data_IF_724576341348
#
_entry.id   IF_724576341348
#
_cell.length_a   1.000
_cell.length_b   1.000
_cell.length_c   1.000
_cell.angle_alpha   90.00
_cell.angle_beta   90.00
_cell.angle_gamma   90.00
#
_symmetry.space_group_name_H-M   'P 1'
#
loop_
_entity.id
_entity.type
_entity.pdbx_description
1 polymer ?
#
# COMPACT_ATOMS: atom_id res chain seq x y z
N UNK A 1 9.60 -11.75 12.21
CA UNK A 1 8.37 -11.60 11.20
C UNK A 1 7.10 -12.23 11.93
N UNK A 2 6.63 -12.25 13.46
CA UNK A 2 6.01 -12.37 14.16
C UNK A 2 5.38 -10.71 14.51
N UNK A 3 6.10 -10.39 15.00
CA UNK A 3 6.04 -8.74 15.40
C UNK A 3 5.45 -8.00 14.33
N UNK A 4 5.90 -8.26 13.22
CA UNK A 4 5.76 -7.62 11.97
C UNK A 4 4.01 -7.81 11.38
N UNK A 5 4.08 -8.92 11.35
CA UNK A 5 2.80 -9.91 11.04
C UNK A 5 1.41 -9.44 11.74
N UNK A 6 1.31 -9.36 13.50
CA UNK A 6 0.76 -8.44 14.43
C UNK A 6 0.13 -7.28 13.87
N UNK A 7 1.61 -6.83 13.50
CA UNK A 7 1.54 -4.75 13.23
C UNK A 7 1.02 -4.74 12.27
N UNK A 8 0.66 -5.19 11.25
CA UNK A 8 0.37 -5.21 10.05
C UNK A 8 -1.18 -5.91 9.72
N UNK A 9 -1.43 -6.62 10.76
CA UNK A 9 -3.29 -7.33 10.59
C UNK A 9 -3.80 -6.17 11.87
N UNK A 10 -3.18 -5.38 13.21
CA UNK A 10 -3.81 -4.44 14.09
C UNK A 10 -3.68 -3.17 12.95
N UNK A 11 -3.04 -2.44 12.04
CA UNK A 11 -3.31 -1.54 11.12
C UNK A 11 -4.41 -1.74 10.06
N UNK A 12 -4.34 -2.96 9.42
CA UNK A 12 -5.25 -3.80 8.48
C UNK A 12 -6.69 -3.78 8.94
N UNK A 13 -6.85 -3.73 9.97
CA UNK A 13 -7.75 -3.64 11.06
C UNK A 13 -8.47 -2.57 11.04
N UNK A 14 -7.47 -1.35 11.50
CA UNK A 14 -7.70 -0.08 11.72
C UNK A 14 -8.23 0.34 10.41
N UNK A 15 -7.57 0.23 9.58
CA UNK A 15 -7.83 0.99 8.35
C UNK A 15 -9.16 0.54 7.69
N UNK A 16 -9.50 -0.76 7.80
CA UNK A 16 -10.79 -1.06 7.68
C UNK A 16 -11.92 -0.65 8.63
N UNK A 17 -11.62 0.24 9.47
CA UNK A 17 -12.86 0.56 10.51
C UNK A 17 -12.74 1.97 9.90
N UNK A 18 -11.52 2.62 9.44
CA UNK A 18 -12.15 3.73 8.99
C UNK A 18 -12.52 3.79 7.97
N UNK A 19 -12.25 3.04 6.73
CA UNK A 19 -13.50 2.44 5.38
C UNK A 19 -14.76 2.82 5.33
N UNK A 20 -14.88 1.77 6.93
CA UNK A 20 -16.34 1.95 7.29
C UNK A 20 -17.09 3.29 6.93
N UNK A 21 -16.45 4.39 7.12
CA UNK A 21 -16.71 5.53 6.97
C UNK A 21 -17.31 6.56 5.80
N UNK A 22 -16.67 5.47 4.34
CA UNK A 22 -16.21 6.10 3.33
C UNK A 22 -17.59 6.65 3.13
N UNK A 23 -18.97 5.64 2.98
CA UNK A 23 -20.58 6.11 2.74
C UNK A 23 -20.94 7.35 2.94
N UNK A 24 -20.38 7.32 4.13
CA UNK A 24 -20.59 8.78 5.03
C UNK A 24 -20.25 9.76 4.29
N UNK A 25 -18.57 9.91 4.10
CA UNK A 25 -17.92 11.01 3.53
C UNK A 25 -18.44 11.62 2.20
N UNK A 26 -19.31 10.06 1.45
CA UNK A 26 -19.62 10.37 -0.13
C UNK A 26 -21.14 10.80 -0.02
N UNK A 27 -21.58 10.58 0.94
CA UNK A 27 -23.23 11.94 1.63
C UNK A 27 -22.58 13.34 1.42
N UNK A 28 -21.90 13.38 2.50
CA UNK A 28 -21.50 14.31 3.21
C UNK A 28 -20.68 15.53 1.56
N UNK A 29 -20.17 14.74 0.82
CA UNK A 29 -19.58 15.14 -0.09
C UNK A 29 -20.53 16.07 -0.84
N UNK A 30 -21.49 14.99 -1.60
CA UNK A 30 -22.73 15.55 -2.09
C UNK A 30 -23.64 16.71 -1.17
N UNK A 31 -23.95 17.17 -0.43
CA UNK A 31 -24.58 17.86 0.44
C UNK A 31 -23.67 18.92 0.67
N UNK A 32 -22.55 18.85 0.72
CA UNK A 32 -21.86 19.82 0.65
C UNK A 32 -20.57 20.57 -0.28
N UNK A 33 -20.80 19.83 -1.30
CA UNK A 33 -19.71 19.86 -2.43
C UNK A 33 -18.26 19.92 -1.73
N UNK A 34 -18.00 19.41 -0.67
CA UNK A 34 -16.73 18.80 -0.24
C UNK A 34 -16.15 17.86 -1.07
N UNK A 35 -14.74 18.19 -1.60
CA UNK A 35 -14.03 16.88 -1.91
C UNK A 35 -12.98 16.36 -1.00
N UNK A 36 -12.72 16.70 -0.46
CA UNK A 36 -11.60 16.51 0.58
C UNK A 36 -11.75 15.43 1.40
N UNK A 37 -12.32 14.71 1.83
CA UNK A 37 -12.88 13.66 2.71
C UNK A 37 -12.26 12.63 1.83
N UNK A 38 -13.25 12.16 0.76
CA UNK A 38 -13.65 11.78 -0.07
C UNK A 38 -12.24 11.43 -0.85
N UNK A 39 -11.07 12.42 -0.94
CA UNK A 39 -9.97 12.46 -1.02
C UNK A 39 -9.10 11.15 -0.31
N UNK A 40 -9.25 11.49 0.54
CA UNK A 40 -8.12 10.87 1.81
C UNK A 40 -8.24 9.36 2.20
N UNK A 41 -9.84 8.70 1.13
CA UNK A 41 -9.91 7.24 1.22
C UNK A 41 -9.41 6.90 0.03
N UNK A 42 -9.21 7.75 -1.11
CA UNK A 42 -9.03 7.27 -2.42
C UNK A 42 -7.53 7.12 -2.28
N UNK A 43 -6.86 8.14 -1.89
CA UNK A 43 -5.37 8.91 -1.81
C UNK A 43 -4.90 7.54 -0.89
N UNK A 44 -4.90 6.75 0.30
CA UNK A 44 -4.51 6.46 1.17
C UNK A 44 -5.09 5.34 1.84
N UNK A 45 -6.36 5.17 2.49
CA UNK A 45 -6.93 4.39 2.93
C UNK A 45 -6.65 3.09 2.36
N UNK A 46 -7.83 3.24 1.05
CA UNK A 46 -8.42 2.53 -0.18
C UNK A 46 -6.92 1.50 -0.76
N UNK A 47 -5.52 2.18 -1.08
CA UNK A 47 -4.27 2.11 -1.22
C UNK A 47 -3.42 0.95 -0.35
N UNK A 48 -3.76 1.40 1.39
CA UNK A 48 -3.45 0.91 2.36
C UNK A 48 -4.09 -0.24 2.59
N UNK A 49 -5.34 -0.91 2.55
CA UNK A 49 -5.84 -1.86 2.77
C UNK A 49 -5.53 -2.36 1.86
N UNK A 50 -5.57 -2.67 0.17
CA UNK A 50 -5.28 -3.45 -1.05
C UNK A 50 -3.54 -4.00 -0.21
N UNK A 51 -2.90 -3.12 0.13
CA UNK A 51 -1.47 -3.56 0.41
C UNK A 51 -1.41 -4.54 1.48
N UNK A 52 -1.85 -3.73 2.77
CA UNK A 52 -1.85 -4.64 3.90
C UNK A 52 -2.72 -6.24 3.90
N UNK A 53 -3.93 -6.51 2.86
CA UNK A 53 -4.85 -7.13 2.43
C UNK A 53 -3.52 -8.32 1.53
N UNK A 54 -3.06 -7.89 0.11
CA UNK A 54 -2.05 -8.59 0.06
C UNK A 54 -0.60 -8.94 0.71
N UNK A 55 -0.29 -8.19 1.42
CA UNK A 55 0.49 -9.10 2.27
C UNK A 55 0.41 -9.84 3.13
N UNK A 56 -1.08 -10.00 4.02
CA UNK A 56 -1.42 -10.51 4.96
C UNK A 56 -2.29 -11.99 4.46
N UNK A 57 -2.61 -11.98 3.08
CA UNK A 57 -3.15 -13.06 2.29
C UNK A 57 -2.05 -13.67 1.50
N UNK A 58 -1.18 -13.16 1.68
CA UNK A 58 0.65 -14.09 1.37
C UNK A 58 0.85 -14.68 2.72
N UNK A 59 0.78 -14.10 3.75
CA UNK A 59 1.22 -14.99 4.78
C UNK A 59 -0.15 -16.31 4.72
N UNK A 60 -0.80 -16.19 5.21
CA UNK A 60 -1.97 -16.47 5.06
C UNK A 60 -2.24 -18.44 3.97
N UNK A 61 -1.36 -17.57 2.86
CA UNK A 61 -0.97 -18.59 1.39
C UNK A 61 -0.18 -19.34 1.90
N UNK A 62 1.10 -18.62 1.97
CA UNK A 62 2.46 -19.03 1.87
C UNK A 62 3.15 -18.91 3.21
N UNK A 63 2.41 -19.16 4.48
CA UNK A 63 3.45 -19.65 5.83
C UNK A 63 3.95 -20.28 6.05
N UNK A 64 3.32 -21.56 5.19
CA UNK A 64 4.30 -22.94 5.07
C UNK A 64 4.93 -23.16 4.32
N UNK A 65 5.27 -22.15 2.72
CA UNK A 65 5.98 -22.78 1.94
C UNK A 65 7.24 -22.12 2.34
N UNK A 66 8.68 -22.62 1.91
CA UNK A 66 9.84 -22.37 2.29
C UNK A 66 10.10 -21.84 0.58
N UNK A 67 10.58 -20.73 0.31
CA UNK A 67 10.35 -19.60 -0.44
C UNK A 67 12.06 -19.09 -0.52
N UNK A 68 12.47 -19.46 -1.53
CA UNK A 68 13.93 -19.15 -1.99
C UNK A 68 13.72 -18.84 -2.96
N UNK A 69 13.96 -17.48 -2.88
CA UNK A 69 14.52 -16.07 -4.22
C UNK A 69 16.17 -16.15 -4.30
N UNK A 70 16.93 -15.46 -5.28
CA UNK A 70 18.64 -15.07 -5.40
C UNK A 70 18.20 -14.16 -4.32
N UNK A 71 19.35 -13.47 -4.03
CA UNK A 71 19.37 -12.37 -3.12
C UNK A 71 19.19 -10.94 -3.93
N UNK A 72 19.85 -11.40 -5.53
CA UNK A 72 20.05 -10.36 -6.63
C UNK A 72 18.24 -9.57 -6.78
N UNK A 73 17.28 -10.59 -7.11
CA UNK A 73 15.97 -10.90 -7.66
C UNK A 73 15.23 -10.18 -5.83
N UNK A 74 15.42 -10.63 -5.10
CA UNK A 74 14.76 -10.39 -4.05
C UNK A 74 15.29 -8.89 -3.25
N UNK A 75 16.34 -8.21 -3.63
CA UNK A 75 16.92 -6.73 -3.31
C UNK A 75 16.44 -5.90 -4.26
N UNK A 76 15.98 -6.61 -5.85
CA UNK A 76 15.17 -5.59 -6.89
C UNK A 76 14.03 -5.15 -6.89
N UNK A 77 13.36 -6.39 -6.66
CA UNK A 77 12.08 -6.49 -6.03
C UNK A 77 11.58 -5.80 -4.81
N UNK A 78 12.24 -6.03 -3.82
CA UNK A 78 12.14 -4.46 -3.02
C UNK A 78 12.42 -3.05 -3.22
N UNK A 79 13.51 -2.92 -3.51
CA UNK A 79 13.60 -1.60 -4.16
C UNK A 79 12.77 -0.98 -5.28
N UNK A 80 12.47 -1.99 -6.07
CA UNK A 80 10.93 -1.57 -6.90
C UNK A 80 9.40 -1.29 -5.74
N UNK A 81 9.58 -2.03 -5.32
CA UNK A 81 8.32 -1.71 -4.28
C UNK A 81 8.53 -0.67 -3.58
N UNK A 82 8.95 -0.38 -2.54
CA UNK A 82 9.71 0.49 -1.95
C UNK A 82 10.07 2.08 -2.52
N UNK A 83 10.22 2.01 -3.73
CA UNK A 83 10.19 2.83 -4.79
C UNK A 83 8.94 3.39 -4.99
N UNK A 84 8.26 2.82 -5.73
CA UNK A 84 6.67 2.85 -6.24
C UNK A 84 6.11 3.83 -5.31
N UNK A 85 5.73 2.86 -4.26
CA UNK A 85 5.13 3.34 -2.16
C UNK A 85 5.74 5.02 -2.32
N UNK A 86 6.84 5.13 -2.15
CA UNK A 86 7.29 6.41 -2.09
C UNK A 86 6.97 7.28 -3.01
N UNK A 87 6.75 6.92 -4.27
CA UNK A 87 6.66 8.00 -5.65
C UNK A 87 5.04 8.16 -5.32
N UNK A 88 4.46 6.98 -5.05
CA UNK A 88 2.82 6.97 -4.67
C UNK A 88 2.81 8.27 -3.68
N UNK A 89 2.99 7.81 -2.69
CA UNK A 89 3.07 8.72 -1.48
C UNK A 89 3.31 10.17 -1.45
N UNK A 90 4.41 10.56 -2.32
CA UNK A 90 4.68 11.94 -2.80
C UNK A 90 3.87 12.60 -3.09
N UNK A 91 3.20 12.08 -4.41
CA UNK A 91 2.39 12.79 -5.34
C UNK A 91 0.92 12.63 -4.58
N UNK A 92 0.74 11.35 -3.91
CA UNK A 92 -0.72 11.85 -2.66
C UNK A 92 -0.99 13.05 -1.39
N UNK A 93 0.46 13.23 -1.01
CA UNK A 93 0.43 14.49 -0.81
C UNK A 93 0.57 15.53 -1.17
N UNK A 94 1.19 15.85 -2.17
CA UNK A 94 1.55 16.99 -3.05
C UNK A 94 -0.49 17.29 -3.53
N UNK A 95 -1.11 16.31 -3.71
CA UNK A 95 -2.42 16.54 -4.09
C UNK A 95 -3.11 16.91 -2.81
N UNK A 96 -2.83 16.34 -1.48
CA UNK A 96 -3.43 16.53 -0.49
C UNK A 96 -3.31 17.91 0.31
N UNK A 97 -2.21 18.70 -0.17
CA UNK A 97 -1.61 20.08 0.31
C UNK A 97 -1.82 21.18 -0.54
N UNK A 98 -2.35 20.94 -2.21
CA UNK A 98 -3.18 21.89 -3.16
C UNK A 98 -4.31 21.85 -2.84
N UNK A 99 -5.08 20.32 -2.65
CA UNK A 99 -6.39 20.80 -1.91
C UNK A 99 -6.66 21.99 -0.89
N UNK A 100 -5.81 21.93 -0.19
CA UNK A 100 -5.84 22.85 1.03
C UNK A 100 -5.83 24.53 0.45
N UNK A 101 -4.25 24.55 -0.07
CA UNK A 101 -3.65 25.53 -0.45
C UNK A 101 -3.53 26.41 -1.73
N UNK A 102 -3.83 25.53 -2.46
CA UNK A 102 -3.80 25.77 -4.07
C UNK A 102 -2.67 26.27 -4.65
N UNK A 103 -1.85 25.54 -4.50
CA UNK A 103 0.09 25.93 -5.05
C UNK A 103 0.25 25.25 -6.01
N UNK A 104 -0.12 24.37 -6.48
CA UNK A 104 -0.14 24.15 -7.73
C UNK A 104 -0.51 24.84 -8.53
N UNK A 105 -0.22 25.16 -9.82
CA UNK A 105 -1.06 25.12 -10.81
C UNK A 105 -1.96 24.33 -11.75
N UNK A 106 -3.04 25.01 -12.14
CA UNK A 106 -4.21 24.23 -12.39
C UNK A 106 -3.97 22.99 -13.33
N UNK A 107 -3.11 23.01 -14.27
CA UNK A 107 -3.01 22.01 -15.24
C UNK A 107 -1.79 21.01 -14.62
N UNK A 108 -0.80 21.23 -13.45
CA UNK A 108 -0.42 20.10 -13.18
C UNK A 108 -0.82 20.09 -11.92
N UNK A 109 -1.90 20.25 -11.30
CA UNK A 109 -2.41 19.50 -10.49
C UNK A 109 -3.52 18.50 -10.88
N UNK A 110 -4.04 18.77 -12.03
CA UNK A 110 -5.19 18.05 -12.95
C UNK A 110 -4.76 17.01 -13.21
N UNK A 111 -3.32 17.16 -13.88
CA UNK A 111 -2.94 15.89 -14.40
C UNK A 111 -2.58 15.30 -13.00
N UNK A 112 -2.10 15.35 -12.41
CA UNK A 112 -1.19 15.21 -11.30
C UNK A 112 -2.89 13.87 -10.44
N UNK A 113 -3.89 14.75 -10.26
CA UNK A 113 -4.95 13.94 -10.08
C UNK A 113 -5.51 13.11 -10.70
N UNK A 114 -5.47 13.25 -12.40
CA UNK A 114 -6.10 12.52 -13.52
C UNK A 114 -5.27 11.14 -13.02
N UNK A 115 -3.60 10.81 -12.79
CA UNK A 115 -3.02 10.35 -12.59
C UNK A 115 -3.16 8.87 -11.65
N UNK A 116 -3.57 9.55 -10.54
CA UNK A 116 -3.59 9.28 -9.09
C UNK A 116 -5.26 8.56 -9.28
N UNK A 117 -5.85 8.92 -9.52
CA UNK A 117 -7.28 8.61 -10.00
C UNK A 117 -7.51 6.90 -11.20
N UNK A 118 -6.69 7.11 -12.17
CA UNK A 118 -6.17 5.89 -12.73
C UNK A 118 -5.90 5.19 -12.54
N UNK A 119 -4.51 5.21 -11.82
CA UNK A 119 -4.25 4.47 -10.48
C UNK A 119 -5.11 3.64 -9.68
N UNK A 120 -5.75 4.15 -8.72
CA UNK A 120 -7.22 3.93 -7.96
C UNK A 120 -8.38 3.08 -9.23
N UNK A 121 -8.83 3.43 -9.86
CA UNK A 121 -9.30 2.69 -10.90
C UNK A 121 -9.58 1.92 -11.60
N UNK A 122 -7.97 1.96 -11.95
CA UNK A 122 -7.84 0.88 -13.25
C UNK A 122 -6.82 -0.05 -12.01
N UNK A 123 -5.83 0.11 -11.47
CA UNK A 123 -4.67 -0.67 -11.19
C UNK A 123 -4.69 -0.72 -9.33
N UNK A 124 -5.75 -0.34 -8.89
CA UNK A 124 -5.64 -0.64 -7.44
C UNK A 124 -5.68 -2.20 -7.02
N UNK A 125 -5.64 -3.01 -7.52
CA UNK A 125 -5.14 -4.63 -7.68
C UNK A 125 -3.51 -4.72 -7.38
N UNK A 126 -2.94 -3.58 -8.05
CA UNK A 126 -1.39 -3.38 -7.99
C UNK A 126 -0.97 -3.17 -6.44
N UNK A 127 -1.27 -2.68 -5.69
CA UNK A 127 -1.03 -2.54 -4.12
C UNK A 127 -1.13 -3.39 -3.34
N UNK A 128 -2.50 -4.66 -3.95
CA UNK A 128 -2.68 -5.70 -3.75
C UNK A 128 -1.66 -6.83 -4.11
N UNK A 129 -0.92 -6.62 -5.05
CA UNK A 129 0.76 -7.35 -5.42
C UNK A 129 1.13 -7.27 -5.04
N UNK A 130 1.90 -5.44 -4.63
CA UNK A 130 3.00 -5.05 -3.85
C UNK A 130 3.21 -5.59 -2.66
N UNK A 131 1.79 -5.38 -2.28
CA UNK A 131 1.81 -6.27 -0.49
C UNK A 131 2.70 -8.23 -0.62
N UNK A 132 1.86 -8.59 -1.08
CA UNK A 132 1.92 -9.64 -1.77
C UNK A 132 3.34 -10.00 -1.74
N UNK A 133 4.18 -9.61 -2.73
CA UNK A 133 5.40 -9.55 -3.09
C UNK A 133 6.19 -8.90 -1.94
N UNK A 134 6.12 -7.80 -1.18
CA UNK A 134 6.79 -7.44 0.02
C UNK A 134 6.84 -8.92 0.98
N UNK A 135 5.41 -9.72 1.36
CA UNK A 135 5.74 -10.92 2.35
C UNK A 135 6.30 -12.02 1.46
N UNK A 136 6.56 -12.04 0.25
CA UNK A 136 7.39 -13.06 -0.39
C UNK A 136 8.67 -13.08 0.00
N UNK A 137 9.25 -11.60 -0.73
CA UNK A 137 10.78 -11.15 -0.23
C UNK A 137 10.87 -11.46 0.96
N UNK A 138 10.27 -11.26 2.09
CA UNK A 138 10.30 -10.88 3.83
C UNK A 138 10.80 -12.38 4.05
N UNK A 139 9.73 -13.11 3.58
CA UNK A 139 9.83 -14.62 3.71
C UNK A 139 10.65 -15.18 3.60
N UNK A 140 11.45 -14.72 2.15
CA UNK A 140 12.36 -15.61 1.31
C UNK A 140 13.74 -15.12 2.09
N UNK A 141 14.11 -13.89 2.72
CA UNK A 141 14.74 -13.66 3.40
C UNK A 141 14.93 -14.14 4.73
N UNK A 142 13.87 -14.77 5.11
CA UNK A 142 13.78 -15.16 6.32
C UNK A 142 14.35 -16.50 6.41
N UNK A 143 13.51 -17.29 5.38
CA UNK A 143 13.88 -18.50 5.01
C UNK A 143 15.60 -19.02 4.84
N UNK A 144 15.97 -18.17 4.59
CA UNK A 144 17.68 -18.24 4.06
C UNK A 144 18.45 -18.18 4.73
N UNK A 145 18.07 -17.07 6.06
CA UNK A 145 18.97 -17.08 7.07
C UNK A 145 18.73 -18.38 8.19
N UNK A 146 17.23 -18.96 7.88
CA UNK A 146 17.41 -20.14 9.17
C UNK A 146 18.54 -21.74 8.64
N UNK A 147 18.52 -21.15 7.15
CA UNK A 147 19.37 -23.03 6.68
C UNK A 147 20.59 -22.43 6.58
N UNK A 148 20.86 -21.09 6.81
CA UNK A 148 22.47 -20.69 7.42
C UNK A 148 22.95 -20.98 8.60
N UNK A 149 22.22 -20.84 9.68
CA UNK A 149 21.92 -21.10 10.90
C UNK A 149 22.07 -22.57 11.20
N UNK A 150 21.59 -23.21 10.63
CA UNK A 150 21.54 -24.78 10.80
C UNK A 150 22.66 -25.92 9.71
N UNK A 151 23.24 -25.02 9.32
CA UNK A 151 24.67 -25.22 8.38
C UNK A 151 25.48 -25.46 9.12
N UNK A 152 25.34 -24.37 10.34
CA UNK A 152 26.77 -24.16 11.28
C UNK A 152 26.71 -24.89 12.57
N UNK A 153 26.21 -25.67 12.76
CA UNK A 153 25.56 -26.90 13.78
C UNK A 153 25.70 -28.08 13.45
#
# INVERSE_FOLDING_TARGET
>A
MKKLNYLFLILFVIDLIILLGYGQAQEERLATYTYYRVCLYWFYFFPIAYFLGGYLFGQLLLHRSLIFMSPTVEKVLLILNLGFLIVYLAIAVLLTVHVFTAFLPFDIAEHLHYSIREIYTKYIALFFVLGLLLFVCLSSRKSRKESLSDSTL
#
